data_IF_837668927361
#
_entry.id   IF_837668927361
#
_cell.length_a   1.000
_cell.length_b   1.000
_cell.length_c   1.000
_cell.angle_alpha   90.00
_cell.angle_beta   90.00
_cell.angle_gamma   90.00
#
_symmetry.space_group_name_H-M   'P 1'
#
loop_
_entity.id
_entity.type
_entity.pdbx_description
1 polymer ?
#
# COMPACT_ATOMS: atom_id res chain seq x y z
N UNK A 1 -6.04 -24.01 16.80
CA UNK A 1 -5.10 -24.01 17.76
C UNK A 1 -4.67 -22.43 18.14
N UNK A 2 -4.79 -21.89 19.21
CA UNK A 2 -4.79 -20.60 19.39
C UNK A 2 -3.24 -20.43 19.72
N UNK A 3 -2.70 -21.37 19.85
CA UNK A 3 -1.07 -20.89 19.88
C UNK A 3 -0.69 -20.80 18.53
N UNK A 4 -1.04 -21.01 17.48
CA UNK A 4 -0.53 -21.14 16.31
C UNK A 4 0.87 -21.60 15.91
N UNK A 5 1.00 -23.17 16.34
CA UNK A 5 2.44 -23.85 16.09
C UNK A 5 2.87 -23.72 15.64
N UNK A 6 2.56 -23.98 13.90
CA UNK A 6 3.12 -23.93 13.09
C UNK A 6 3.81 -22.76 12.60
N UNK A 7 3.84 -21.76 12.88
CA UNK A 7 4.64 -20.70 12.62
C UNK A 7 5.19 -19.58 13.52
N UNK A 8 5.64 -18.67 13.56
CA UNK A 8 7.00 -18.12 14.93
C UNK A 8 5.93 -16.60 15.09
N UNK A 9 5.34 -16.43 14.16
CA UNK A 9 4.66 -15.14 14.00
C UNK A 9 3.18 -15.16 13.26
N UNK A 10 1.72 -15.30 13.38
CA UNK A 10 0.69 -15.79 12.32
C UNK A 10 0.44 -14.17 11.48
N UNK A 11 1.50 -13.74 10.70
CA UNK A 11 0.96 -12.99 10.09
C UNK A 11 1.53 -13.18 8.48
N UNK A 12 0.54 -12.58 7.26
CA UNK A 12 0.66 -13.48 6.15
C UNK A 12 1.68 -12.32 5.33
N UNK A 13 2.21 -11.20 5.94
CA UNK A 13 2.93 -10.65 5.58
C UNK A 13 4.11 -11.20 5.56
N UNK A 14 4.26 -12.00 6.68
CA UNK A 14 5.42 -12.66 6.75
C UNK A 14 5.91 -13.84 6.01
N UNK A 15 6.38 -14.46 4.59
CA UNK A 15 6.91 -15.08 3.78
C UNK A 15 6.79 -16.91 4.27
N UNK A 16 7.31 -17.04 5.61
CA UNK A 16 7.03 -17.97 6.48
C UNK A 16 5.65 -18.46 6.81
N UNK A 17 5.17 -17.12 7.71
CA UNK A 17 3.63 -17.89 7.64
C UNK A 17 2.38 -18.24 6.66
N UNK A 18 2.88 -18.19 5.42
CA UNK A 18 2.36 -18.89 4.40
C UNK A 18 2.74 -20.84 3.71
N UNK A 19 4.05 -21.21 4.44
CA UNK A 19 4.59 -21.95 4.19
C UNK A 19 4.19 -23.40 3.49
N UNK A 20 2.91 -23.49 4.62
CA UNK A 20 2.71 -24.72 4.17
C UNK A 20 1.65 -24.49 3.22
N UNK A 21 0.62 -23.65 3.39
CA UNK A 21 -0.26 -23.08 1.61
C UNK A 21 0.54 -23.25 1.29
N UNK A 22 1.72 -22.33 0.76
CA UNK A 22 2.66 -22.52 -0.68
C UNK A 22 3.02 -24.50 -0.65
N UNK A 23 3.24 -25.05 -0.10
CA UNK A 23 3.82 -26.41 -0.15
C UNK A 23 2.69 -27.08 -0.59
N UNK A 24 1.71 -27.05 -0.29
CA UNK A 24 0.12 -27.89 -0.59
C UNK A 24 -0.14 -27.05 -1.84
N UNK A 25 -0.53 -25.54 -2.00
CA UNK A 25 -0.25 -25.14 -3.35
C UNK A 25 0.21 -25.33 -4.41
N UNK A 26 1.79 -25.65 -4.29
CA UNK A 26 2.58 -26.65 -5.74
C UNK A 26 1.93 -28.14 -5.68
N UNK A 27 1.45 -28.74 -4.64
CA UNK A 27 1.35 -30.42 -4.70
C UNK A 27 0.11 -30.65 -5.54
N UNK A 28 -1.04 -29.72 -5.51
CA UNK A 28 -2.39 -29.03 -6.34
C UNK A 28 -2.37 -28.45 -7.21
N UNK A 29 -1.25 -27.92 -7.67
CA UNK A 29 -1.27 -26.89 -8.88
C UNK A 29 -2.55 -25.88 -8.21
N UNK A 30 -2.45 -25.36 -7.38
CA UNK A 30 -3.67 -24.04 -7.12
C UNK A 30 -3.19 -22.99 -7.85
N UNK A 31 -4.19 -22.21 -8.43
CA UNK A 31 -4.42 -21.15 -9.06
C UNK A 31 -4.27 -20.18 -8.18
N UNK A 32 -4.63 -20.34 -6.81
CA UNK A 32 -4.54 -19.37 -5.85
C UNK A 32 -4.26 -20.27 -4.21
N UNK A 33 -3.17 -19.51 -3.41
CA UNK A 33 -2.91 -19.37 -2.32
C UNK A 33 -3.38 -18.47 -1.62
N UNK A 34 -3.96 -18.62 -0.34
CA UNK A 34 -4.49 -17.45 0.64
C UNK A 34 -4.07 -17.80 2.22
N UNK A 35 -4.10 -16.83 2.87
CA UNK A 35 -3.60 -17.37 4.14
C UNK A 35 -4.07 -15.94 5.08
N UNK A 36 -4.64 -16.19 6.23
CA UNK A 36 -4.85 -15.01 7.16
C UNK A 36 -4.47 -14.82 8.18
N UNK A 37 -4.09 -13.58 8.66
CA UNK A 37 -4.15 -13.56 10.60
C UNK A 37 -5.05 -13.88 11.24
N UNK A 38 -4.83 -14.49 12.61
CA UNK A 38 -5.61 -14.63 13.71
C UNK A 38 -7.24 -13.91 13.78
N UNK A 39 -7.33 -12.75 13.91
CA UNK A 39 -8.62 -12.35 13.56
C UNK A 39 -9.58 -12.08 12.94
N UNK A 40 -8.36 -12.35 11.50
CA UNK A 40 -8.84 -12.31 10.07
C UNK A 40 -9.14 -10.87 9.39
N UNK A 41 -8.38 -10.11 9.92
CA UNK A 41 -8.55 -8.60 9.59
C UNK A 41 -7.27 -8.79 8.52
N UNK A 42 -6.28 -9.60 7.63
CA UNK A 42 -5.60 -9.45 6.34
C UNK A 42 -5.59 -10.74 5.93
N UNK A 43 -4.99 -10.41 4.47
CA UNK A 43 -5.38 -11.63 3.84
C UNK A 43 -3.68 -11.14 2.76
N UNK A 44 -3.11 -12.48 2.91
CA UNK A 44 -1.98 -12.70 2.05
C UNK A 44 -2.36 -14.12 0.74
N UNK A 45 -1.71 -13.15 0.04
CA UNK A 45 -1.84 -13.91 -1.12
C UNK A 45 -1.02 -14.46 -2.31
N UNK A 46 -0.51 -15.98 -2.32
CA UNK A 46 0.41 -15.72 -3.62
C UNK A 46 -0.75 -16.91 -4.78
N UNK A 47 0.20 -16.57 -5.63
CA UNK A 47 -0.09 -16.80 -7.27
C UNK A 47 1.51 -17.85 -8.17
N UNK A 48 0.98 -18.77 -8.87
CA UNK A 48 1.78 -19.49 -9.38
C UNK A 48 2.72 -18.51 -10.67
N UNK A 49 3.92 -18.41 -10.74
CA UNK A 49 4.27 -17.84 -11.58
C UNK A 49 5.37 -18.94 -11.90
N UNK A 50 5.32 -19.58 -12.99
CA UNK A 50 6.28 -21.08 -13.73
C UNK A 50 5.66 -22.18 -12.95
N UNK A 51 7.18 -22.59 -12.54
CA UNK A 51 6.88 -23.18 -11.18
C UNK A 51 6.84 -23.44 -9.89
N UNK A 52 7.10 -21.98 -9.46
CA UNK A 52 7.11 -21.33 -8.38
C UNK A 52 5.66 -20.83 -7.98
N UNK A 53 5.88 -20.14 -6.65
CA UNK A 53 4.44 -19.37 -6.32
C UNK A 53 5.27 -18.12 -5.66
N UNK A 54 4.52 -16.87 -6.23
CA UNK A 54 5.16 -15.77 -5.50
C UNK A 54 3.89 -15.58 -4.83
N UNK A 55 4.66 -14.43 -3.84
CA UNK A 55 3.40 -14.01 -2.89
C UNK A 55 3.10 -12.49 -3.35
N UNK A 56 2.31 -12.00 -3.34
CA UNK A 56 1.09 -10.78 -3.98
C UNK A 56 1.43 -9.65 -2.67
N UNK A 57 1.85 -9.06 -3.03
CA UNK A 57 2.72 -7.54 -2.13
C UNK A 57 1.00 -7.03 -1.85
N UNK A 58 0.23 -6.44 -0.16
CA UNK A 58 -0.61 -5.71 -0.08
C UNK A 58 -0.80 -4.90 -1.07
N UNK A 59 -0.08 -3.78 -1.62
CA UNK A 59 0.22 -3.06 -2.35
C UNK A 59 -0.84 -3.97 -3.84
N UNK A 60 -0.39 -4.59 -4.18
CA UNK A 60 -0.34 -5.58 -5.66
C UNK A 60 -1.53 -5.65 -5.68
N UNK A 61 -2.30 -6.48 -4.52
CA UNK A 61 -3.52 -7.51 -4.33
C UNK A 61 -4.70 -6.25 -4.43
N UNK A 62 -4.11 -4.93 -3.65
CA UNK A 62 -5.24 -4.41 -3.17
C UNK A 62 -5.70 -3.37 -4.51
N UNK A 63 -4.97 -3.70 -5.60
CA UNK A 63 -4.68 -3.27 -6.89
C UNK A 63 -5.26 -4.22 -8.10
N UNK A 64 -5.04 -5.48 -7.79
CA UNK A 64 -6.50 -6.21 -8.19
C UNK A 64 -7.48 -6.25 -8.08
N UNK A 65 -7.55 -5.93 -6.34
CA UNK A 65 -9.10 -6.20 -5.77
C UNK A 65 -10.11 -4.88 -6.73
N UNK A 66 -9.07 -4.08 -6.43
CA UNK A 66 -9.86 -2.61 -6.94
C UNK A 66 -10.26 -2.45 -8.25
N UNK A 67 -9.23 -2.98 -9.35
CA UNK A 67 -9.62 -3.14 -10.98
C UNK A 67 -10.73 -3.96 -10.83
N UNK A 68 -10.64 -5.13 -9.92
CA UNK A 68 -11.59 -6.10 -10.63
C UNK A 68 -13.14 -5.48 -10.16
N UNK A 69 -13.05 -5.21 -9.11
CA UNK A 69 -13.98 -4.58 -8.75
C UNK A 69 -15.11 -3.19 -9.14
N UNK A 70 -14.24 -2.37 -9.65
CA UNK A 70 -14.78 -1.44 -10.62
C UNK A 70 -14.64 -1.54 -12.33
N UNK A 71 -13.86 -2.71 -12.74
CA UNK A 71 -14.49 -3.29 -13.60
C UNK A 71 -15.58 -4.04 -14.20
N UNK A 72 -15.65 -4.47 -12.80
CA UNK A 72 -16.96 -5.87 -12.86
C UNK A 72 -18.27 -5.03 -12.88
N UNK A 73 -18.44 -4.29 -11.86
CA UNK A 73 -19.63 -3.46 -11.63
C UNK A 73 -19.82 -2.03 -12.88
N UNK A 74 -18.24 -2.33 -14.14
CA UNK A 74 -18.41 -1.42 -14.70
C UNK A 74 -19.22 -2.28 -16.15
N UNK A 75 -18.93 -3.46 -16.20
CA UNK A 75 -19.20 -4.60 -17.24
C UNK A 75 -20.72 -4.60 -17.01
N UNK A 76 -20.71 -4.90 -15.65
CA UNK A 76 -22.63 -5.26 -15.15
C UNK A 76 -23.48 -4.29 -15.20
N UNK A 77 -23.06 -2.73 -15.37
CA UNK A 77 -23.81 -1.80 -15.31
C UNK A 77 -24.00 -1.63 -14.11
N UNK A 78 -23.52 -1.65 -12.95
CA UNK A 78 -23.52 -1.61 -11.66
C UNK A 78 -22.73 -0.44 -10.92
N UNK A 79 -21.82 0.25 -11.70
CA UNK A 79 -20.66 0.55 -11.60
C UNK A 79 -21.55 2.37 -10.92
N UNK A 80 -21.45 2.89 -9.77
CA UNK A 80 -22.34 3.87 -8.58
C UNK A 80 -21.62 5.07 -10.14
N UNK A 81 -22.52 5.93 -9.78
CA UNK A 81 -22.79 7.55 -10.67
C UNK A 81 -21.12 8.36 -10.29
N UNK A 82 -20.95 7.87 -9.20
CA UNK A 82 -19.20 8.54 -8.01
C UNK A 82 -19.06 7.22 -7.48
N UNK A 83 -18.20 6.34 -7.78
CA UNK A 83 -17.43 5.56 -7.49
C UNK A 83 -16.65 5.85 -6.60
N UNK A 84 -16.44 5.94 -5.67
CA UNK A 84 -15.52 5.87 -4.27
C UNK A 84 -14.49 5.14 -3.93
N UNK A 85 -13.35 5.14 -3.92
CA UNK A 85 -12.39 4.33 -3.47
C UNK A 85 -10.97 5.15 -2.34
N UNK A 86 -11.25 4.53 -1.29
CA UNK A 86 -9.99 5.35 0.04
C UNK A 86 -9.38 3.83 0.29
N UNK A 87 -8.17 5.09 0.62
CA UNK A 87 -6.88 4.41 0.65
C UNK A 87 -6.12 4.99 1.56
N UNK A 88 -4.71 4.61 2.25
CA UNK A 88 -4.44 5.42 3.57
C UNK A 88 -2.70 6.11 2.43
N UNK A 89 -2.89 7.32 3.00
CA UNK A 89 -1.45 7.87 2.37
C UNK A 89 -0.14 7.33 2.33
N UNK A 90 0.30 5.85 2.69
CA UNK A 90 0.99 5.06 2.87
C UNK A 90 1.21 3.94 1.64
N UNK A 91 -0.53 3.87 1.30
CA UNK A 91 -0.76 2.99 0.30
C UNK A 91 -0.35 3.69 -1.23
N UNK A 92 0.17 2.76 -2.20
CA UNK A 92 0.94 2.89 -3.61
C UNK A 92 0.05 3.97 -4.33
N UNK A 93 0.15 4.62 -4.98
CA UNK A 93 -0.46 5.47 -6.07
C UNK A 93 -0.65 4.75 -7.21
N UNK A 94 -0.13 3.37 -7.69
CA UNK A 94 -1.08 2.57 -8.29
C UNK A 94 -2.45 2.63 -8.29
N UNK A 95 -3.25 2.21 -7.07
CA UNK A 95 -4.71 2.03 -6.96
C UNK A 95 -4.84 3.63 -6.96
N UNK A 96 -4.59 5.06 -7.09
CA UNK A 96 -4.87 5.78 -7.21
C UNK A 96 -4.80 6.21 -9.00
N UNK A 97 -4.26 5.44 -9.62
CA UNK A 97 -4.26 5.60 -10.92
C UNK A 97 -5.13 4.67 -11.47
N UNK A 98 -5.69 4.02 -11.16
CA UNK A 98 -7.00 2.57 -11.32
C UNK A 98 -8.19 3.38 -11.14
N UNK A 99 -8.19 3.60 -9.61
CA UNK A 99 -9.87 4.65 -9.39
C UNK A 99 -9.80 5.76 -10.69
N UNK A 100 -8.89 6.25 -11.10
CA UNK A 100 -8.89 7.08 -12.22
C UNK A 100 -8.99 7.07 -13.40
N UNK A 101 -8.62 5.97 -14.15
CA UNK A 101 -9.29 5.23 -15.09
C UNK A 101 -10.84 4.80 -15.14
N UNK A 102 -11.54 4.68 -14.08
CA UNK A 102 -12.65 4.67 -14.16
C UNK A 102 -13.49 5.43 -13.22
N UNK A 103 -13.15 5.99 -13.53
CA UNK A 103 -13.43 7.76 -12.96
C UNK A 103 -14.15 8.03 -11.15
N UNK A 104 -13.76 6.71 -10.25
CA UNK A 104 -13.99 7.00 -8.81
C UNK A 104 -12.71 7.99 -8.28
N UNK A 105 -13.76 8.88 -7.62
CA UNK A 105 -12.75 9.42 -6.16
C UNK A 105 -11.93 8.68 -5.56
N UNK A 106 -10.56 9.10 -6.03
CA UNK A 106 -9.75 8.51 -4.87
C UNK A 106 -9.35 9.29 -3.00
N UNK A 107 -9.79 8.90 -2.44
CA UNK A 107 -9.29 9.69 -1.23
C UNK A 107 -8.49 8.84 -0.13
N UNK A 108 -6.95 9.50 -0.04
CA UNK A 108 -6.25 9.60 1.12
C UNK A 108 -6.73 9.31 2.51
N UNK A 109 -6.59 9.18 3.34
CA UNK A 109 -6.57 8.82 4.84
C UNK A 109 -5.05 8.46 5.79
N UNK A 110 -5.12 8.90 6.71
CA UNK A 110 -4.00 8.65 7.70
C UNK A 110 -4.36 6.85 7.58
N UNK A 111 -3.19 6.35 8.25
CA UNK A 111 -2.65 5.42 8.23
C UNK A 111 -4.05 4.27 9.41
N UNK A 112 -4.61 3.21 9.41
CA UNK A 112 -5.33 2.82 10.44
C UNK A 112 -6.93 2.88 10.07
N UNK A 113 -7.39 1.36 10.19
CA UNK A 113 -9.00 1.14 9.29
C UNK A 113 -9.95 2.56 9.74
N UNK A 114 -10.41 2.96 10.80
CA UNK A 114 -10.79 3.56 11.41
C UNK A 114 -11.06 4.69 10.33
N UNK A 115 -9.95 5.27 9.89
CA UNK A 115 -10.54 6.36 9.15
C UNK A 115 -10.71 6.32 7.73
N UNK A 116 -10.48 4.95 6.98
CA UNK A 116 -11.56 4.35 5.99
C UNK A 116 -13.04 4.39 6.69
N UNK A 117 -13.13 3.84 7.62
CA UNK A 117 -14.62 3.50 8.63
C UNK A 117 -15.36 4.80 8.33
N UNK A 118 -15.01 6.13 9.12
CA UNK A 118 -15.40 7.59 9.07
C UNK A 118 -15.45 8.35 7.89
N UNK A 119 -14.88 8.08 6.44
CA UNK A 119 -15.42 8.23 5.59
C UNK A 119 -16.52 7.40 4.93
N UNK A 120 -16.18 6.54 4.97
CA UNK A 120 -17.76 5.69 4.62
C UNK A 120 -18.38 6.19 5.31
N UNK A 121 -18.67 6.44 6.48
CA UNK A 121 -20.35 7.44 7.37
C UNK A 121 -19.99 8.29 6.53
N UNK A 122 -19.48 9.32 6.15
CA UNK A 122 -19.31 10.57 5.70
C UNK A 122 -19.75 10.51 4.26
N UNK A 123 -19.72 9.55 3.65
CA UNK A 123 -20.09 9.22 2.10
C UNK A 123 -22.32 8.91 2.10
N UNK A 124 -22.33 7.79 3.30
CA UNK A 124 -23.69 7.58 3.65
C UNK A 124 -24.58 8.79 3.81
N UNK A 125 -23.81 9.84 4.94
CA UNK A 125 -24.80 10.91 5.40
C UNK A 125 -24.75 11.96 4.02
N UNK A 126 -23.94 11.65 2.72
CA UNK A 126 -24.20 12.61 1.49
C UNK A 126 -25.35 11.70 0.53
N UNK A 127 -26.88 11.97 0.39
CA UNK A 127 -27.31 10.67 -0.35
C UNK A 127 -27.34 10.91 -2.16
N UNK A 128 -26.21 11.80 -2.50
CA UNK A 128 -26.11 12.62 -3.69
C UNK A 128 -24.41 11.98 -3.81
N UNK A 129 -23.82 12.16 -2.66
CA UNK A 129 -22.49 11.76 -2.35
C UNK A 129 -21.41 10.73 -3.34
N UNK A 130 -20.60 10.90 -2.78
CA UNK A 130 -19.44 9.35 -3.31
C UNK A 130 -20.11 8.04 -2.99
N UNK A 131 -19.92 7.16 -3.15
CA UNK A 131 -20.29 5.66 -3.17
C UNK A 131 -19.17 5.05 -3.05
N UNK A 132 -19.11 4.53 -1.55
CA UNK A 132 -17.69 3.42 -1.11
C UNK A 132 -17.76 2.34 -2.07
N UNK A 133 -16.71 2.04 -3.29
CA UNK A 133 -16.90 0.70 -3.87
C UNK A 133 -15.67 -0.15 -3.56
N UNK A 134 -14.53 0.21 -2.61
CA UNK A 134 -13.44 -0.12 -2.26
C UNK A 134 -12.88 0.53 -1.43
N UNK A 135 -12.11 -0.09 -0.59
CA UNK A 135 -10.68 0.45 -0.29
C UNK A 135 -10.16 -0.47 0.56
N UNK A 136 -8.61 -0.18 1.14
CA UNK A 136 -7.50 -0.65 1.57
C UNK A 136 -6.64 0.07 2.13
N UNK A 137 -5.31 -0.83 3.01
CA UNK A 137 -4.16 -0.69 3.05
C UNK A 137 -3.07 -1.35 2.65
N UNK A 138 -1.98 -0.86 2.53
CA UNK A 138 -0.61 -1.47 1.80
C UNK A 138 -0.17 -2.73 3.15
N UNK A 139 -0.87 -2.46 4.22
CA UNK A 139 -0.69 -3.83 5.42
C UNK A 139 -1.50 -4.81 5.27
N UNK A 140 -1.58 -5.10 3.52
CA UNK A 140 -2.70 -6.20 3.62
C UNK A 140 -4.27 -6.39 4.25
N UNK A 141 -4.86 -5.19 4.61
CA UNK A 141 -5.89 -5.24 5.01
C UNK A 141 -7.15 -4.50 3.99
N UNK A 142 -8.07 -5.28 3.69
CA UNK A 142 -8.91 -4.81 2.54
C UNK A 142 -10.34 -5.03 2.57
N UNK A 143 -11.22 -3.77 2.43
CA UNK A 143 -12.77 -3.99 2.47
C UNK A 143 -13.79 -3.48 0.86
N UNK A 144 -14.47 -4.75 0.90
CA UNK A 144 -14.87 -4.86 -0.40
C UNK A 144 -16.35 -4.65 0.00
N UNK A 145 -17.07 -4.11 0.74
CA UNK A 145 -18.34 -3.93 0.87
C UNK A 145 -18.11 -3.07 1.89
N UNK A 146 -19.70 -2.48 2.60
CA UNK A 146 -20.57 -1.75 3.60
C UNK A 146 -20.47 -2.25 5.00
N UNK A 147 -21.21 -3.77 5.21
CA UNK A 147 -21.41 -3.89 6.26
C UNK A 147 -20.46 -3.82 7.36
N UNK A 148 -19.18 -3.96 7.37
CA UNK A 148 -18.29 -3.85 8.64
C UNK A 148 -17.59 -2.11 8.36
N UNK A 149 -16.84 -1.84 9.30
CA UNK A 149 -16.00 -0.66 9.48
C UNK A 149 -14.45 -0.89 9.69
N UNK A 150 -14.31 -1.87 9.41
CA UNK A 150 -12.94 -2.81 9.73
C UNK A 150 -12.24 -3.37 8.33
N UNK A 151 -11.06 -3.88 8.99
CA UNK A 151 -10.78 -5.07 7.08
C UNK A 151 -11.10 -6.29 7.66
N UNK A 152 -11.91 -6.82 6.01
CA UNK A 152 -12.55 -8.17 6.01
C UNK A 152 -11.76 -9.24 4.93
N UNK A 153 -10.65 -10.02 5.80
CA UNK A 153 -9.96 -10.88 4.92
C UNK A 153 -10.91 -11.96 4.64
N UNK A 154 -11.85 -12.16 5.03
CA UNK A 154 -12.81 -13.07 4.53
C UNK A 154 -13.77 -12.85 2.85
N UNK A 155 -14.16 -12.02 3.44
CA UNK A 155 -15.05 -11.27 2.46
C UNK A 155 -13.73 -11.07 1.30
N UNK A 156 -12.61 -10.51 1.96
CA UNK A 156 -11.82 -10.17 0.55
C UNK A 156 -11.12 -11.91 -0.22
N UNK A 157 -10.68 -12.48 0.59
CA UNK A 157 -10.68 -14.06 0.10
C UNK A 157 -11.69 -14.21 -0.89
N UNK A 158 -12.86 -14.01 -0.60
CA UNK A 158 -13.90 -14.44 -1.54
C UNK A 158 -13.98 -13.77 -2.49
N UNK A 159 -13.51 -12.92 -2.32
CA UNK A 159 -13.35 -11.71 -4.08
C UNK A 159 -11.99 -12.11 -4.65
N UNK A 160 -10.92 -12.41 -3.45
CA UNK A 160 -9.68 -12.69 -4.30
C UNK A 160 -9.68 -14.34 -5.07
N UNK A 161 -10.62 -15.16 -4.82
CA UNK A 161 -11.23 -16.24 -5.57
C UNK A 161 -11.78 -16.11 -6.79
N UNK A 162 -13.00 -15.39 -6.73
CA UNK A 162 -13.87 -15.10 -7.70
C UNK A 162 -13.02 -14.29 -8.51
N UNK A 163 -12.39 -13.56 -8.66
CA UNK A 163 -11.21 -12.48 -9.28
C UNK A 163 -10.33 -13.47 -10.23
N UNK A 164 -9.70 -14.60 -9.27
CA UNK A 164 -8.85 -15.47 -10.23
C UNK A 164 -9.64 -16.42 -11.15
N UNK A 165 -10.62 -16.94 -10.21
CA UNK A 165 -11.90 -18.01 -11.32
C UNK A 165 -11.90 -17.03 -12.74
N UNK A 166 -12.21 -15.53 -12.32
CA UNK A 166 -13.03 -14.90 -13.65
C UNK A 166 -11.86 -14.59 -14.91
N UNK A 167 -10.74 -14.79 -14.04
CA UNK A 167 -9.32 -14.68 -15.01
C UNK A 167 -8.96 -15.52 -15.60
N UNK A 168 -8.83 -16.72 -14.86
CA UNK A 168 -8.54 -18.45 -15.31
C UNK A 168 -9.33 -18.83 -15.89
N UNK A 169 -10.75 -18.28 -16.20
CA UNK A 169 -11.70 -18.89 -17.29
C UNK A 169 -11.76 -18.44 -18.88
N UNK A 170 -10.86 -17.10 -18.88
CA UNK A 170 -10.18 -16.12 -20.03
C UNK A 170 -9.32 -16.98 -20.28
N UNK A 171 -8.41 -17.82 -19.66
CA UNK A 171 -7.36 -18.56 -19.89
C UNK A 171 -6.04 -17.16 -19.03
N UNK A 172 -6.29 -16.69 -18.33
CA UNK A 172 -4.94 -15.91 -17.68
C UNK A 172 -4.72 -16.21 -16.38
N UNK A 173 -3.98 -15.76 -15.99
CA UNK A 173 -3.34 -15.75 -14.19
C UNK A 173 -3.74 -14.77 -14.11
N UNK A 174 -4.00 -14.40 -12.74
CA UNK A 174 -4.04 -13.14 -11.66
C UNK A 174 -2.28 -12.38 -11.85
N UNK A 175 -1.96 -13.21 -12.16
CA UNK A 175 -0.16 -12.93 -12.28
C UNK A 175 -0.45 -12.02 -13.63
N UNK A 176 -0.47 -12.41 -14.79
CA UNK A 176 -1.00 -12.02 -15.98
C UNK A 176 -1.76 -10.79 -15.92
N UNK A 177 -3.19 -10.32 -15.36
CA UNK A 177 -3.52 -9.45 -14.88
C UNK A 177 -2.88 -8.26 -14.16
N UNK A 178 -2.12 -8.79 -13.19
CA UNK A 178 -1.01 -7.66 -12.63
C UNK A 178 0.00 -7.07 -13.48
N UNK A 179 0.44 -7.95 -14.52
CA UNK A 179 1.01 -7.04 -15.59
C UNK A 179 0.32 -6.39 -16.72
N UNK A 180 -0.60 -6.62 -17.10
CA UNK A 180 -1.51 -5.95 -17.42
C UNK A 180 -1.66 -4.72 -16.59
N UNK A 181 -1.84 -4.41 -15.41
CA UNK A 181 -2.34 -3.24 -14.42
C UNK A 181 -0.73 -2.57 -15.48
N UNK A 182 0.18 -2.86 -14.59
CA UNK A 182 1.98 -2.39 -15.09
C UNK A 182 1.96 -2.03 -16.50
N UNK A 183 1.22 -2.35 -17.35
CA UNK A 183 1.37 -2.09 -19.11
C UNK A 183 0.65 -0.50 -19.15
N UNK A 184 -0.78 -0.68 -18.22
CA UNK A 184 -1.80 0.28 -18.38
C UNK A 184 -1.07 1.78 -17.66
N UNK A 185 -0.54 1.51 -16.14
CA UNK A 185 -0.83 2.32 -15.66
C UNK A 185 1.22 3.04 -14.78
N UNK A 186 1.97 1.83 -15.61
CA UNK A 186 3.39 2.16 -14.97
C UNK A 186 3.59 1.13 -14.06
N UNK A 187 5.08 0.02 -14.03
CA UNK A 187 5.53 -0.36 -13.38
C UNK A 187 5.82 -0.21 -11.94
N UNK A 188 4.47 -0.06 -10.53
CA UNK A 188 5.11 0.51 -9.12
C UNK A 188 6.07 -0.76 -8.44
N UNK A 189 7.15 -0.13 -7.90
CA UNK A 189 7.65 -1.20 -6.70
C UNK A 189 7.59 -0.17 -5.48
N UNK A 190 7.33 -0.95 -4.36
CA UNK A 190 7.42 -0.18 -3.12
C UNK A 190 8.35 -1.31 -1.91
N UNK A 191 8.68 -0.02 -0.80
CA UNK A 191 9.14 -0.97 0.23
C UNK A 191 8.74 -0.41 1.46
N UNK A 192 8.76 -1.05 2.21
CA UNK A 192 8.70 -0.86 3.36
C UNK A 192 9.83 -1.02 3.90
N UNK A 193 10.97 -0.65 5.49
CA UNK A 193 11.71 -0.43 6.13
C UNK A 193 11.46 -0.01 7.82
N UNK A 194 10.85 -1.16 8.62
CA UNK A 194 10.90 -1.24 10.11
C UNK A 194 12.19 -1.08 10.59
N UNK A 195 12.28 0.14 11.39
CA UNK A 195 13.30 0.36 12.48
C UNK A 195 13.23 0.47 13.79
N UNK A 196 13.54 -0.89 14.59
CA UNK A 196 13.60 -0.35 16.18
C UNK A 196 14.77 -0.09 16.98
N UNK A 197 14.65 1.34 17.87
CA UNK A 197 15.70 1.51 18.47
C UNK A 197 15.18 1.09 19.92
N UNK A 198 16.43 0.04 20.43
CA UNK A 198 16.33 -0.32 21.32
C UNK A 198 16.79 0.73 22.99
N UNK A 199 16.65 -0.07 24.02
CA UNK A 199 16.42 1.07 25.34
C UNK A 199 15.75 1.67 25.65
N UNK A 200 16.12 2.59 26.52
CA UNK A 200 15.69 3.64 27.48
C UNK A 200 15.39 4.87 26.67
N UNK A 201 15.88 4.66 25.44
CA UNK A 201 16.30 6.01 24.91
C UNK A 201 15.81 6.09 23.48
N UNK A 202 15.76 5.13 23.37
CA UNK A 202 14.92 4.76 21.58
C UNK A 202 13.91 5.75 21.57
N UNK A 203 13.09 6.00 22.35
CA UNK A 203 11.78 7.15 22.39
C UNK A 203 12.35 8.70 21.78
N UNK A 204 14.03 9.12 22.55
CA UNK A 204 14.29 10.08 22.20
C UNK A 204 14.75 10.26 20.99
N UNK A 205 15.66 9.13 20.26
CA UNK A 205 16.33 9.00 19.00
C UNK A 205 15.32 9.06 17.90
N UNK A 206 14.37 8.58 18.59
CA UNK A 206 13.22 8.57 17.08
C UNK A 206 12.88 9.69 17.26
N UNK A 207 12.34 10.68 18.17
CA UNK A 207 11.82 11.90 18.04
C UNK A 207 12.39 12.97 17.99
N UNK A 208 14.38 13.17 18.31
CA UNK A 208 15.23 13.90 17.42
C UNK A 208 15.43 13.56 15.93
N UNK A 209 14.93 12.02 15.41
CA UNK A 209 15.00 11.92 14.28
C UNK A 209 14.19 12.57 13.01
N UNK A 210 12.76 12.78 13.46
CA UNK A 210 12.05 13.17 13.05
C UNK A 210 11.73 14.90 13.38
N UNK A 211 12.91 15.53 14.38
CA UNK A 211 12.85 16.75 14.15
C UNK A 211 13.72 16.95 13.30
N UNK A 212 14.95 16.27 13.04
CA UNK A 212 15.96 16.26 12.24
C UNK A 212 15.08 16.37 10.52
N UNK A 213 14.29 15.36 10.52
CA UNK A 213 14.03 15.01 9.14
C UNK A 213 12.91 16.89 8.57
N UNK A 214 12.18 17.13 9.72
CA UNK A 214 11.54 18.02 9.12
C UNK A 214 12.03 19.88 9.58
N UNK A 215 13.40 20.11 10.23
CA UNK A 215 14.04 21.09 10.35
C UNK A 215 15.47 21.13 9.21
N UNK A 216 15.63 19.89 8.54
CA UNK A 216 16.56 19.49 7.75
C UNK A 216 16.76 18.45 6.74
N UNK A 217 15.28 18.66 5.74
CA UNK A 217 14.79 17.37 4.97
C UNK A 217 15.80 17.33 4.28
N UNK A 218 15.85 16.23 3.84
CA UNK A 218 17.00 15.56 2.82
C UNK A 218 16.45 16.06 1.36
N UNK A 219 17.94 16.66 0.89
CA UNK A 219 17.14 17.34 -0.74
C UNK A 219 17.20 16.74 -1.92
N UNK A 220 17.58 15.31 -1.52
CA UNK A 220 17.81 14.08 -2.49
C UNK A 220 17.43 12.76 -2.30
N UNK A 221 16.72 12.15 -2.98
CA UNK A 221 16.76 10.56 -2.65
C UNK A 221 16.97 9.64 -3.99
N UNK A 222 17.98 8.84 -3.82
CA UNK A 222 18.41 8.15 -5.21
C UNK A 222 19.06 9.24 -6.25
N UNK A 223 19.56 10.37 -6.29
CA UNK A 223 19.83 11.21 -7.03
C UNK A 223 18.61 12.14 -7.84
N UNK A 224 17.18 12.16 -7.37
CA UNK A 224 16.13 12.75 -7.27
C UNK A 224 15.94 13.60 -5.91
N UNK A 225 15.52 14.96 -6.84
CA UNK A 225 15.66 16.29 -6.32
C UNK A 225 13.79 15.92 -5.27
N UNK A 226 13.93 16.12 -3.69
CA UNK A 226 12.59 15.98 -3.27
C UNK A 226 12.29 17.73 -3.66
N UNK A 227 10.87 17.64 -4.07
CA UNK A 227 10.33 18.92 -4.91
C UNK A 227 9.45 19.43 -4.10
N UNK A 228 8.69 18.57 -3.13
CA UNK A 228 7.84 18.51 -1.97
C UNK A 228 7.88 18.25 -0.96
N UNK A 229 7.48 18.57 0.32
CA UNK A 229 7.39 18.21 1.94
C UNK A 229 6.23 18.28 2.37
N UNK A 230 5.59 17.22 2.34
CA UNK A 230 4.26 17.54 3.36
C UNK A 230 4.53 16.87 4.55
N UNK A 231 4.48 17.93 5.57
CA UNK A 231 4.18 17.28 7.08
C UNK A 231 2.52 17.74 7.16
N UNK A 232 2.17 16.40 8.04
CA UNK A 232 0.96 16.15 8.26
C UNK A 232 0.70 16.52 10.05
N UNK A 233 2.24 17.08 10.60
CA UNK A 233 1.87 17.57 12.20
C UNK A 233 0.99 18.90 11.58
N UNK A 234 2.16 20.03 10.98
CA UNK A 234 1.49 21.23 10.54
C UNK A 234 0.48 21.32 9.65
N UNK A 235 0.20 19.96 9.03
CA UNK A 235 -1.27 20.08 7.89
C UNK A 235 -0.43 21.28 6.28
N UNK A 236 0.78 20.95 6.19
CA UNK A 236 1.65 21.88 5.30
C UNK A 236 2.16 20.89 4.15
N UNK A 237 2.02 21.31 2.90
CA UNK A 237 3.04 21.29 2.08
C UNK A 237 3.75 22.55 1.71
N UNK A 238 5.12 21.89 1.47
CA UNK A 238 6.34 22.69 1.17
C UNK A 238 6.73 22.65 -0.07
N UNK A 239 6.77 23.37 -1.09
CA UNK A 239 7.80 23.22 -1.90
C UNK A 239 8.76 23.55 -1.96
N UNK A 240 9.63 22.87 -2.26
CA UNK A 240 11.51 23.17 -1.72
C UNK A 240 12.54 23.93 -2.58
N UNK A 241 11.74 24.13 -3.64
CA UNK A 241 12.33 25.31 -4.94
C UNK A 241 12.03 26.48 -4.55
N UNK A 242 10.64 27.34 -3.76
CA UNK A 242 10.24 28.10 -3.98
C UNK A 242 10.62 28.38 -1.76
N UNK A 243 10.51 27.40 -0.93
CA UNK A 243 10.49 27.53 0.14
C UNK A 243 8.95 27.74 0.71
N UNK A 244 7.89 27.99 0.16
CA UNK A 244 6.75 28.68 0.07
C UNK A 244 6.18 27.19 1.19
N UNK A 245 5.20 27.67 2.22
CA UNK A 245 4.44 26.21 3.10
C UNK A 245 3.15 26.99 2.99
N UNK A 246 2.16 26.12 2.26
CA UNK A 246 0.41 25.94 2.53
C UNK A 246 0.37 24.97 3.04
N UNK A 247 -1.12 25.25 3.89
CA UNK A 247 -1.50 24.90 4.54
C UNK A 247 -3.05 24.08 4.14
N UNK A 248 -2.67 22.73 3.25
CA UNK A 248 -3.45 21.94 2.10
C UNK A 248 -3.66 20.94 2.18
N UNK A 249 -3.87 20.16 3.81
CA UNK A 249 -3.54 18.93 4.10
C UNK A 249 -4.31 19.25 4.91
N UNK A 250 -6.06 18.68 4.39
CA UNK A 250 -7.32 18.36 4.50
C UNK A 250 -7.49 17.54 5.72
N UNK A 251 -6.48 16.77 6.62
CA UNK A 251 -6.54 15.08 7.39
C UNK A 251 -6.17 15.65 8.82
N UNK A 252 -6.56 14.82 9.85
CA UNK A 252 -6.54 14.67 11.14
C UNK A 252 -4.74 15.23 11.38
N UNK A 253 -4.25 15.82 12.44
CA UNK A 253 -3.34 15.53 12.60
C UNK A 253 -1.99 14.73 13.33
N UNK A 254 -0.75 14.32 12.41
CA UNK A 254 -0.37 13.03 12.54
C UNK A 254 1.32 13.49 12.07
N UNK A 255 2.29 12.38 13.31
CA UNK A 255 3.35 12.74 12.97
C UNK A 255 4.15 11.68 12.02
N UNK A 256 3.75 12.52 10.47
CA UNK A 256 4.12 11.89 9.33
C UNK A 256 5.01 12.92 8.42
N UNK A 257 5.93 12.72 7.93
CA UNK A 257 6.64 13.42 6.77
C UNK A 257 6.33 13.08 5.58
N UNK A 258 6.28 13.11 4.39
CA UNK A 258 6.31 12.60 3.11
C UNK A 258 7.22 13.67 2.46
N UNK A 259 7.56 13.23 1.53
CA UNK A 259 8.84 13.55 0.57
C UNK A 259 8.57 13.15 -1.01
N UNK A 260 8.28 13.88 -1.49
CA UNK A 260 7.60 14.13 -3.36
C UNK A 260 9.07 14.30 -3.73
N UNK A 261 9.28 13.63 -4.71
CA UNK A 261 10.44 13.86 -5.58
C UNK A 261 10.04 14.11 -7.06
N UNK A 262 11.23 14.83 -7.82
CA UNK A 262 10.61 15.12 -9.15
C UNK A 262 10.01 14.07 -10.01
N UNK A 263 10.66 13.03 -9.86
CA UNK A 263 9.98 12.12 -10.61
C UNK A 263 9.04 11.59 -9.97
N UNK A 264 8.01 11.68 -9.26
CA UNK A 264 6.50 11.54 -8.33
C UNK A 264 6.78 10.17 -7.79
N UNK A 265 8.79 9.81 -6.77
CA UNK A 265 8.75 8.89 -5.95
C UNK A 265 8.24 9.23 -4.68
N UNK A 266 7.39 8.90 -3.87
CA UNK A 266 7.34 9.36 -2.44
C UNK A 266 8.02 8.71 -1.40
N UNK A 267 8.67 9.16 -0.57
CA UNK A 267 9.65 8.57 0.35
C UNK A 267 8.35 9.29 1.90
N UNK A 268 8.27 7.97 2.17
CA UNK A 268 7.15 8.21 3.69
C UNK A 268 8.20 8.02 5.13
N UNK A 269 8.23 8.89 6.05
CA UNK A 269 8.60 8.50 7.38
C UNK A 269 7.59 8.66 8.46
N UNK A 270 7.55 7.34 9.61
CA UNK A 270 6.32 7.61 10.16
C UNK A 270 6.80 7.04 11.47
N UNK A 271 7.05 7.81 12.54
CA UNK A 271 7.14 7.01 13.95
C UNK A 271 5.88 6.28 14.33
N UNK A 272 6.04 5.14 15.37
CA UNK A 272 5.29 4.45 15.71
C UNK A 272 4.98 4.91 17.12
N UNK A 273 3.45 5.28 17.90
CA UNK A 273 3.22 6.18 18.49
C UNK A 273 3.24 5.52 20.16
N UNK A 274 3.57 4.53 20.25
CA UNK A 274 3.40 3.31 21.04
C UNK A 274 4.18 2.78 21.74
N UNK A 275 5.27 2.07 20.14
CA UNK A 275 6.88 1.47 20.57
C UNK A 275 7.90 2.47 19.79
N UNK A 276 9.20 2.27 20.73
CA UNK A 276 10.21 3.13 19.70
C UNK A 276 10.65 2.18 18.52
N UNK A 277 10.02 3.33 17.87
CA UNK A 277 10.57 1.99 16.12
C UNK A 277 9.84 3.24 14.87
N UNK A 278 10.39 3.50 14.13
CA UNK A 278 10.06 4.54 13.02
C UNK A 278 9.81 3.14 11.69
N UNK A 279 9.23 3.41 10.94
CA UNK A 279 8.51 3.01 9.42
C UNK A 279 9.47 4.26 8.53
N UNK A 280 9.65 3.33 7.43
CA UNK A 280 10.13 4.45 6.27
C UNK A 280 9.11 3.53 5.25
N UNK A 281 8.51 4.06 4.39
CA UNK A 281 8.13 3.78 3.10
C UNK A 281 8.21 4.45 1.81
N UNK A 282 8.44 3.89 0.79
CA UNK A 282 8.70 4.39 -0.57
C UNK A 282 8.12 3.90 -1.60
N UNK A 283 7.53 4.50 -2.65
CA UNK A 283 6.94 3.88 -3.56
C UNK A 283 7.37 4.60 -4.67
N UNK A 284 7.89 3.66 -5.89
CA UNK A 284 8.21 4.49 -7.00
C UNK A 284 7.48 3.83 -8.48
N UNK A 285 8.07 4.51 -9.28
CA UNK A 285 6.76 3.87 -10.79
C UNK A 285 8.03 4.06 -12.01
N UNK A 286 7.56 3.47 -12.99
CA UNK A 286 7.62 3.99 -14.65
C UNK A 286 6.71 4.74 -15.52
N UNK A 287 6.82 4.78 -16.34
CA UNK A 287 6.23 5.22 -17.22
C UNK A 287 5.28 4.07 -17.64
N UNK A 288 3.78 4.27 -18.10
CA UNK A 288 2.80 3.12 -18.78
C UNK A 288 3.32 2.70 -19.89
N UNK A 289 3.45 1.23 -20.56
CA UNK A 289 4.35 0.74 -21.89
C UNK A 289 5.43 0.47 -21.67
N UNK A 290 6.14 0.95 -20.84
CA UNK A 290 7.87 0.16 -20.45
C UNK A 290 7.94 -1.45 -20.47
N UNK A 291 9.21 -2.08 -21.38
CA UNK A 291 9.00 -3.44 -21.35
C UNK A 291 9.10 -3.35 -19.83
N UNK A 292 8.78 -4.38 -19.46
CA UNK A 292 8.16 -4.87 -17.40
C UNK A 292 9.58 -5.30 -16.54
N UNK A 293 10.57 -5.98 -17.85
CA UNK A 293 11.35 -6.50 -17.13
C UNK A 293 12.80 -4.97 -16.86
N UNK A 294 13.12 -4.48 -17.89
CA UNK A 294 13.54 -3.23 -18.05
C UNK A 294 12.67 -2.01 -16.79
N UNK A 295 11.60 -2.32 -16.55
CA UNK A 295 11.11 -1.05 -15.81
C UNK A 295 11.27 -1.77 -14.34
N UNK A 296 11.27 -3.10 -13.79
CA UNK A 296 11.41 -3.90 -12.48
C UNK A 296 13.11 -3.58 -12.37
N UNK A 297 13.74 -3.75 -13.39
CA UNK A 297 14.97 -3.33 -13.06
C UNK A 297 15.47 -1.78 -12.60
N UNK A 298 14.78 -0.88 -12.72
CA UNK A 298 15.09 0.49 -12.96
C UNK A 298 14.50 0.60 -11.17
N UNK A 299 13.19 0.38 -11.09
CA UNK A 299 12.45 0.52 -9.85
C UNK A 299 12.83 -0.24 -8.52
N UNK A 300 13.64 -1.32 -9.00
CA UNK A 300 14.20 -1.87 -8.32
C UNK A 300 15.81 -1.71 -7.50
N UNK A 301 16.46 -1.07 -8.55
CA UNK A 301 17.71 -0.17 -8.46
C UNK A 301 17.16 0.80 -7.78
N UNK A 302 16.03 1.76 -7.94
CA UNK A 302 16.08 2.81 -7.08
C UNK A 302 15.59 2.81 -5.48
N UNK A 303 14.59 1.40 -5.70
CA UNK A 303 14.02 0.97 -3.79
C UNK A 303 15.52 0.62 -3.46
N UNK A 304 16.25 -0.16 -4.06
CA UNK A 304 17.28 -0.35 -3.28
C UNK A 304 18.29 0.94 -2.80
N UNK A 305 18.49 1.83 -3.81
CA UNK A 305 19.23 3.05 -3.23
C UNK A 305 18.80 4.09 -2.29
N UNK A 306 17.22 3.95 -2.11
CA UNK A 306 16.51 5.16 -1.24
C UNK A 306 16.63 4.21 -0.03
N UNK A 307 16.76 2.44 0.08
CA UNK A 307 16.70 2.02 1.16
C UNK A 307 18.40 2.14 1.61
N UNK A 308 19.34 2.20 1.24
CA UNK A 308 20.64 2.60 1.38
C UNK A 308 20.84 4.04 2.65
N UNK A 309 20.17 4.63 1.59
CA UNK A 309 19.95 6.34 2.08
C UNK A 309 19.91 6.73 3.46
N UNK A 310 17.98 5.54 3.45
CA UNK A 310 17.44 5.62 4.64
C UNK A 310 18.17 4.76 5.66
N UNK A 311 19.17 3.79 5.28
CA UNK A 311 19.63 2.79 6.49
C UNK A 311 20.92 4.06 7.17
N UNK A 312 21.43 4.65 6.41
CA UNK A 312 22.41 5.61 6.56
C UNK A 312 21.33 6.83 7.76
N UNK A 313 20.93 7.14 7.18
CA UNK A 313 19.70 8.27 8.31
C UNK A 313 19.73 7.52 9.04
N UNK A 314 19.18 6.41 9.58
CA UNK A 314 18.93 5.62 10.86
C UNK A 314 20.01 5.21 11.63
N UNK A 315 21.23 4.98 11.19
CA UNK A 315 22.78 4.83 11.64
C UNK A 315 23.35 5.96 12.12
N UNK A 316 22.90 7.19 11.34
CA UNK A 316 23.49 8.18 11.99
C UNK A 316 22.27 8.90 13.38
N UNK A 317 21.42 8.72 13.41
CA UNK A 317 20.67 8.90 14.34
C UNK A 317 20.40 7.61 16.07
N UNK A 318 21.68 6.93 15.77
CA UNK A 318 21.58 6.04 16.82
C UNK A 318 23.05 6.49 17.47
#
# INVERSE_FOLDING_TARGET
>A
DGDFPTVEYPNPEEVNAMNMALELGKKVKADLVMGTDPDSDRLGVAVPEGDEYVIISGNRLGALIEDYMLSSLKETGKLPAKPAFVKTIVTTELQRSIAEEYGALCVDVLTGFKYIGDKIREFESQPDGPVFVVGGEESYGYLVHTDVRDKDAVSAATMSAEMALYHVSQGRSLMDQLRMLWKRHGYYEEMLMSNYFKGQEGGEIMSRMMEDLRSNPPNQFAGQDVVKVKDYKASTTTDTKSGKAEKDIDLPSANVLQFILADETIVTARPSGTEPKIKFYASCHTAPGMDLEKAKKITSEKIKHIRSELEKLVAAAK
#
